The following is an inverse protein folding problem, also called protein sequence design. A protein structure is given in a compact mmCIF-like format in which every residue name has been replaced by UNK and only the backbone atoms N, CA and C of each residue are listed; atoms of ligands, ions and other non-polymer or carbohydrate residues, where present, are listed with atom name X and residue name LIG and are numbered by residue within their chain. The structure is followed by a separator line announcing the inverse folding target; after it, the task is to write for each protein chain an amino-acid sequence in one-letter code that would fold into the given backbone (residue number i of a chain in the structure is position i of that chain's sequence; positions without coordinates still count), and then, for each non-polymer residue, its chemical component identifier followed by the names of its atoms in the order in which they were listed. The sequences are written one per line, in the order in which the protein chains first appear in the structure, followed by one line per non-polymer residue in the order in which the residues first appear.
data_IF_645281298201
#
_entry.id   IF_645281298201
#
_cell.length_a   1.000
_cell.length_b   1.000
_cell.length_c   1.000
_cell.angle_alpha   90.00
_cell.angle_beta   90.00
_cell.angle_gamma   90.00
#
_symmetry.space_group_name_H-M   'P 1'
#
loop_
_entity.id
_entity.type
_entity.pdbx_description
1 polymer ?
#
# COMPACT_ATOMS: atom_id res chain seq x y z
N UNK A 1 -17.69 -11.77 3.61
CA UNK A 1 -16.74 -13.15 3.93
C UNK A 1 -17.10 -13.53 5.63
N UNK A 2 -17.33 -12.61 6.55
CA UNK A 2 -17.62 -12.73 7.99
C UNK A 2 -18.88 -13.19 8.06
N UNK A 3 -19.86 -12.46 6.93
CA UNK A 3 -21.38 -12.72 7.17
C UNK A 3 -22.14 -14.26 6.18
N UNK A 4 -20.26 -15.01 5.54
CA UNK A 4 -20.85 -15.94 4.74
C UNK A 4 -21.16 -15.75 3.52
N UNK A 5 -21.40 -14.73 2.89
CA UNK A 5 -21.57 -14.12 1.52
C UNK A 5 -20.13 -14.86 0.41
N UNK A 6 -19.78 -14.70 0.98
CA UNK A 6 -17.97 -14.45 -0.03
C UNK A 6 -17.07 -15.56 0.84
N UNK A 7 -16.34 -16.41 0.28
CA UNK A 7 -15.46 -17.63 1.10
C UNK A 7 -14.12 -17.01 0.67
N UNK A 8 -13.69 -15.93 0.20
CA UNK A 8 -12.30 -15.10 -0.03
C UNK A 8 -13.05 -13.33 -0.36
N UNK A 9 -11.93 -12.88 -0.14
CA UNK A 9 -11.59 -11.34 -0.70
C UNK A 9 -10.31 -11.10 -0.41
N UNK A 10 -9.89 -10.03 -1.57
CA UNK A 10 -8.83 -9.00 -1.42
C UNK A 10 -9.10 -7.71 -0.62
N UNK A 11 -8.52 -7.85 0.43
CA UNK A 11 -8.77 -6.02 1.30
C UNK A 11 -7.52 -5.92 1.51
N UNK A 12 -7.56 -4.72 2.02
CA UNK A 12 -5.91 -3.96 2.47
C UNK A 12 -6.09 -4.37 3.92
N UNK A 13 -4.28 -4.65 4.28
CA UNK A 13 -4.36 -5.27 5.48
C UNK A 13 -4.97 -4.39 6.92
N UNK A 14 -5.15 -3.62 6.71
CA UNK A 14 -5.84 -2.13 7.86
C UNK A 14 -7.11 -2.80 7.86
N UNK A 15 -7.48 -2.37 6.80
CA UNK A 15 -9.32 -2.92 7.15
C UNK A 15 -9.76 -4.21 7.38
N UNK A 16 -8.80 -5.48 7.73
CA UNK A 16 -8.58 -7.02 8.01
C UNK A 16 -8.27 -6.70 9.24
N UNK A 17 -7.65 -6.04 9.87
CA UNK A 17 -6.50 -6.07 11.32
C UNK A 17 -7.80 -6.71 12.36
N UNK A 18 -8.54 -6.27 12.51
CA UNK A 18 -9.60 -6.28 13.47
C UNK A 18 -9.98 -7.96 13.44
N UNK A 19 -10.53 -8.52 12.31
CA UNK A 19 -10.75 -9.95 11.69
C UNK A 19 -10.38 -10.75 11.89
N UNK A 20 -8.45 -10.51 11.46
CA UNK A 20 -7.58 -11.16 11.53
C UNK A 20 -6.97 -11.38 12.40
N UNK A 21 -6.81 -10.31 14.04
CA UNK A 21 -6.77 -10.30 15.68
C UNK A 21 -7.56 -11.27 16.21
N UNK A 22 -9.22 -10.85 15.72
CA UNK A 22 -10.20 -11.87 16.74
C UNK A 22 -10.11 -13.27 16.09
N UNK A 23 -9.48 -13.79 14.60
CA UNK A 23 -9.78 -15.16 14.69
C UNK A 23 -10.86 -15.49 13.37
N UNK A 24 -11.31 -14.14 13.47
CA UNK A 24 -13.10 -14.21 12.01
C UNK A 24 -12.40 -14.22 10.51
N UNK A 25 -11.06 -13.97 10.19
CA UNK A 25 -10.54 -14.57 9.05
C UNK A 25 -9.24 -15.14 9.01
N UNK A 26 -8.68 -15.81 8.43
CA UNK A 26 -7.12 -15.24 8.41
C UNK A 26 -6.96 -15.03 6.38
N UNK A 27 -5.62 -14.51 6.74
CA UNK A 27 -5.10 -13.64 5.78
C UNK A 27 -4.16 -15.00 5.41
N UNK A 28 -4.16 -15.08 3.93
CA UNK A 28 -3.63 -16.30 3.38
C UNK A 28 -2.10 -15.70 2.71
N UNK A 29 -2.47 -14.54 1.95
CA UNK A 29 -0.95 -13.91 1.70
C UNK A 29 -0.48 -12.68 1.14
N UNK A 30 0.08 -12.09 1.30
CA UNK A 30 0.45 -10.71 1.44
C UNK A 30 1.21 -10.34 -0.50
N UNK A 31 0.46 -9.69 -0.98
CA UNK A 31 0.94 -9.29 -2.20
C UNK A 31 1.93 -8.56 -2.14
N UNK A 32 3.17 -8.58 -1.83
CA UNK A 32 4.62 -7.75 -1.15
C UNK A 32 5.69 -8.70 -1.66
N UNK A 33 6.42 -8.27 -2.22
CA UNK A 33 7.99 -9.22 -1.82
C UNK A 33 8.49 -9.91 -0.46
N UNK A 34 8.06 -8.81 0.47
CA UNK A 34 8.69 -9.56 1.68
C UNK A 34 6.79 -9.48 2.41
N UNK A 35 7.27 -10.10 3.79
CA UNK A 35 5.99 -10.39 4.85
C UNK A 35 5.81 -8.90 5.21
N UNK A 36 4.68 -8.65 5.75
CA UNK A 36 4.07 -7.55 6.50
C UNK A 36 4.69 -7.64 7.76
N UNK A 37 5.68 -7.18 8.30
CA UNK A 37 5.51 -6.91 9.97
C UNK A 37 4.30 -7.24 10.79
N UNK A 38 3.27 -6.48 10.53
CA UNK A 38 2.28 -6.88 10.95
C UNK A 38 1.21 -7.99 10.90
N UNK A 39 1.87 -8.54 10.05
CA UNK A 39 1.11 -10.33 9.52
C UNK A 39 2.57 -11.21 9.43
N UNK A 40 3.18 -11.17 11.04
CA UNK A 40 4.31 -11.74 10.52
C UNK A 40 4.41 -13.29 9.81
N UNK A 41 3.41 -14.46 10.46
CA UNK A 41 2.62 -15.57 9.97
C UNK A 41 2.26 -15.80 8.69
N UNK A 42 1.89 -14.67 8.10
CA UNK A 42 1.19 -14.54 6.70
C UNK A 42 2.37 -14.56 5.26
N UNK A 43 2.16 -15.48 4.44
CA UNK A 43 3.62 -15.48 3.49
C UNK A 43 3.65 -14.38 2.39
N UNK A 44 4.46 -13.70 2.22
CA UNK A 44 4.54 -13.13 0.84
C UNK A 44 4.08 -13.76 -0.63
N UNK A 45 3.99 -13.05 -1.66
CA UNK A 45 3.61 -13.56 -2.81
C UNK A 45 4.69 -14.24 -3.29
N UNK A 46 6.06 -13.32 -3.37
CA UNK A 46 7.25 -13.55 -3.54
C UNK A 46 7.83 -15.31 -2.90
N UNK A 47 7.55 -14.99 -1.54
CA UNK A 47 8.09 -16.49 -0.94
C UNK A 47 7.25 -17.79 -1.16
N UNK A 48 5.86 -17.79 -2.34
CA UNK A 48 4.95 -18.71 -2.83
C UNK A 48 5.29 -18.93 -3.94
N UNK A 49 6.58 -18.06 -4.66
CA UNK A 49 6.88 -18.72 -5.93
C UNK A 49 5.73 -17.29 -7.12
N UNK A 50 5.66 -16.50 -6.34
CA UNK A 50 4.62 -15.50 -7.29
C UNK A 50 4.96 -13.87 -7.41
N UNK A 51 5.95 -13.92 -7.90
CA UNK A 51 6.77 -12.42 -7.74
C UNK A 51 6.03 -11.13 -8.97
N UNK A 52 5.16 -11.86 -9.70
CA UNK A 52 3.91 -10.78 -10.75
C UNK A 52 3.13 -10.38 -9.67
N UNK A 53 2.61 -11.33 -8.43
CA UNK A 53 1.59 -10.39 -7.63
C UNK A 53 1.89 -9.31 -6.82
N UNK A 54 2.44 -9.06 -7.21
CA UNK A 54 3.01 -7.31 -6.60
C UNK A 54 2.00 -6.33 -6.68
N UNK A 55 1.64 -5.83 -5.34
CA UNK A 55 0.66 -4.39 -5.67
C UNK A 55 0.52 -3.93 -4.56
N UNK A 56 0.29 -2.72 -5.05
CA UNK A 56 0.06 -1.54 -3.89
C UNK A 56 -1.10 -0.94 -3.28
N UNK A 57 -1.62 -0.51 -2.73
CA UNK A 57 -2.53 0.50 -2.54
C UNK A 57 -2.04 1.78 -2.20
N UNK A 58 -1.43 2.88 -3.29
CA UNK A 58 -0.99 3.99 -2.77
C UNK A 58 -1.66 5.07 -2.33
N UNK A 59 -1.33 5.81 -1.62
CA UNK A 59 -1.76 7.16 -0.77
C UNK A 59 -0.87 8.34 -1.00
N UNK A 60 -0.94 9.19 -2.20
CA UNK A 60 -0.34 9.94 -2.31
C UNK A 60 -1.10 11.39 -2.14
N UNK A 61 -0.73 12.36 -1.70
CA UNK A 61 -0.77 14.12 -1.80
C UNK A 61 -0.91 14.67 -2.92
N UNK A 62 -2.02 15.77 -3.60
CA UNK A 62 -1.75 16.02 -4.68
C UNK A 62 -2.01 17.52 -5.01
N UNK A 63 -1.48 18.59 -6.00
CA UNK A 63 -1.58 19.63 -5.88
C UNK A 63 -2.18 19.88 -7.17
N UNK A 64 -2.44 21.57 -7.77
CA UNK A 64 -2.94 21.81 -9.11
C UNK A 64 -1.86 21.99 -9.81
N UNK A 65 -1.52 21.60 -10.88
CA UNK A 65 -0.37 21.85 -11.88
C UNK A 65 0.03 22.81 -11.84
N UNK A 66 1.39 23.70 -12.05
CA UNK A 66 1.85 24.86 -11.90
C UNK A 66 1.47 25.75 -10.31
N UNK A 67 1.67 24.77 -9.34
CA UNK A 67 1.53 25.28 -8.16
C UNK A 67 3.10 26.31 -7.92
N UNK A 68 2.98 27.69 -7.14
CA UNK A 68 4.44 28.04 -6.83
C UNK A 68 4.90 26.72 -6.09
N UNK A 69 6.48 27.17 -6.90
CA UNK A 69 7.90 26.23 -6.21
C UNK A 69 7.61 26.62 -4.68
N UNK A 70 7.74 27.54 -4.11
CA UNK A 70 8.18 27.79 -2.38
C UNK A 70 7.11 27.02 -1.85
N UNK A 71 5.39 27.44 -2.47
CA UNK A 71 4.03 26.64 -1.63
C UNK A 71 4.85 24.66 -2.19
N UNK A 72 5.16 24.11 -3.11
CA UNK A 72 5.19 22.75 -3.48
C UNK A 72 5.80 22.67 -1.96
N UNK A 73 7.78 23.44 -2.09
CA UNK A 73 8.71 23.13 -1.31
C UNK A 73 8.50 22.83 0.08
N UNK A 74 7.41 23.92 0.68
CA UNK A 74 6.97 24.08 1.97
C UNK A 74 5.98 22.85 2.25
N UNK A 75 5.29 22.38 1.41
CA UNK A 75 4.20 21.18 1.74
C UNK A 75 5.22 20.26 1.82
N UNK A 76 5.97 19.92 0.91
CA UNK A 76 6.35 18.81 0.86
C UNK A 76 7.18 18.83 2.33
N UNK A 77 8.21 19.83 2.28
CA UNK A 77 9.01 19.63 3.41
C UNK A 77 8.17 19.21 5.00
N UNK A 78 6.97 19.79 5.03
CA UNK A 78 6.14 19.79 6.27
C UNK A 78 5.71 18.04 6.08
N UNK A 79 5.19 17.13 4.77
CA UNK A 79 5.03 16.23 5.06
C UNK A 79 6.14 15.27 5.13
N UNK A 80 7.04 15.39 4.54
CA UNK A 80 8.06 15.07 4.81
C UNK A 80 8.39 14.96 6.52
N UNK A 81 7.83 16.12 7.59
CA UNK A 81 8.34 16.12 8.63
C UNK A 81 7.13 14.95 9.23
N UNK A 82 6.03 15.25 9.13
CA UNK A 82 4.92 13.96 9.64
C UNK A 82 5.44 12.52 9.14
N UNK A 83 6.01 12.43 8.33
CA UNK A 83 6.44 11.05 7.90
C UNK A 83 7.06 10.43 8.17
N UNK A 84 8.43 11.18 8.89
CA UNK A 84 9.34 11.01 9.38
C UNK A 84 9.00 10.89 11.20
N UNK A 85 7.86 11.19 12.12
CA UNK A 85 7.48 11.26 13.05
C UNK A 85 7.50 9.95 13.39
N UNK A 86 8.05 9.42 14.71
CA UNK A 86 8.31 8.28 15.27
C UNK A 86 6.40 7.68 15.52
N UNK A 87 5.46 8.54 16.09
CA UNK A 87 4.26 8.06 16.49
C UNK A 87 3.81 7.92 15.43
N UNK A 88 3.51 8.50 13.54
CA UNK A 88 3.00 8.37 12.45
C UNK A 88 3.53 7.43 11.70
N UNK A 89 4.80 7.13 12.43
CA UNK A 89 5.20 5.76 11.54
C UNK A 89 5.05 4.25 12.50
N UNK A 90 5.08 4.27 13.84
CA UNK A 90 4.35 2.98 14.78
C UNK A 90 2.75 2.99 14.43
N UNK A 91 2.38 3.89 14.45
CA UNK A 91 0.77 4.31 14.66
C UNK A 91 -0.03 3.24 12.76
N UNK A 92 1.16 3.66 12.17
CA UNK A 92 0.71 3.02 10.47
C UNK A 92 1.17 1.60 10.41
N UNK A 93 2.76 1.46 11.09
CA UNK A 93 2.93 -0.29 10.70
C UNK A 93 2.29 -1.02 11.48
N UNK A 94 1.47 -0.21 13.00
CA UNK A 94 1.07 -1.51 13.45
C UNK A 94 -0.65 -1.97 12.65
N UNK A 95 -1.35 -0.76 11.99
CA UNK A 95 -2.22 -0.84 11.05
C UNK A 95 -2.10 -1.58 9.92
N UNK A 96 -1.08 -2.31 9.79
CA UNK A 96 -0.54 -3.30 8.73
C UNK A 96 -0.19 -2.14 7.41
N UNK A 97 -0.32 -1.34 7.54
CA UNK A 97 0.45 0.02 6.32
C UNK A 97 2.02 -0.59 6.57
N UNK A 98 2.26 -0.44 4.76
CA UNK A 98 3.84 -0.33 4.71
C UNK A 98 4.07 1.16 4.36
N UNK A 99 5.04 1.74 4.81
CA UNK A 99 5.34 2.73 5.17
C UNK A 99 6.74 3.26 4.07
N UNK A 100 6.17 4.00 2.56
CA UNK A 100 7.38 4.36 1.80
C UNK A 100 7.31 5.96 1.54
N UNK A 101 8.52 6.57 0.87
CA UNK A 101 8.55 7.72 1.00
C UNK A 101 8.61 7.82 -0.79
N UNK A 102 7.97 8.62 -1.11
CA UNK A 102 8.40 9.14 -2.92
C UNK A 102 7.78 10.69 -2.85
N UNK A 103 8.83 11.37 -3.53
CA UNK A 103 8.69 12.67 -4.25
C UNK A 103 9.03 12.86 -5.42
N UNK A 104 8.36 14.06 -6.29
CA UNK A 104 9.34 14.41 -7.26
C UNK A 104 9.31 12.95 -8.39
N UNK A 105 10.76 13.27 -9.40
CA UNK A 105 10.77 12.59 -10.40
C UNK A 105 10.20 11.29 -9.44
N UNK A 106 10.57 10.70 -8.89
CA UNK A 106 10.74 9.31 -8.00
C UNK A 106 9.12 8.56 -7.74
N UNK A 107 8.09 9.86 -7.09
CA UNK A 107 6.59 9.44 -7.63
C UNK A 107 6.33 9.23 -9.13
N UNK A 108 6.55 10.00 -9.90
CA UNK A 108 6.20 10.41 -10.70
C UNK A 108 6.56 8.97 -12.19
N UNK A 109 7.98 8.12 -11.99
CA UNK A 109 8.54 7.04 -12.40
C UNK A 109 7.72 6.11 -11.76
N UNK A 110 7.59 5.95 -10.37
CA UNK A 110 6.64 5.23 -9.64
C UNK A 110 5.17 4.80 -10.56
N UNK A 111 4.65 6.01 -10.57
CA UNK A 111 3.09 6.09 -10.85
C UNK A 111 2.89 5.51 -12.51
N UNK A 112 3.96 5.70 -13.37
CA UNK A 112 4.33 5.52 -14.65
C UNK A 112 4.08 4.02 -15.29
N UNK A 113 5.05 3.36 -14.04
CA UNK A 113 5.39 1.86 -13.92
C UNK A 113 3.97 1.40 -13.68
N UNK A 114 3.76 1.36 -12.57
CA UNK A 114 1.89 1.38 -12.14
C UNK A 114 0.96 1.21 -13.09
N UNK A 115 1.02 2.63 -13.36
CA UNK A 115 -0.14 2.74 -14.25
C UNK A 115 -0.09 1.68 -15.60
N UNK A 116 1.06 1.38 -16.46
CA UNK A 116 1.09 0.13 -17.63
C UNK A 116 1.17 -1.19 -16.95
N UNK A 117 1.46 -1.26 -15.65
CA UNK A 117 1.32 -2.37 -15.34
C UNK A 117 -0.13 -3.25 -15.09
N UNK A 118 -0.95 -1.66 -14.91
CA UNK A 118 -2.33 -2.47 -14.47
C UNK A 118 -3.18 -1.96 -15.98
N UNK A 119 -2.66 -0.94 -16.96
CA UNK A 119 -3.45 -1.02 -18.67
C UNK A 119 -3.55 -2.51 -18.55
N UNK A 120 -2.10 -3.40 -19.04
CA UNK A 120 -1.63 -4.46 -19.50
C UNK A 120 -2.99 -5.28 -18.83
N UNK A 121 -3.45 -5.36 -17.54
CA UNK A 121 -4.06 -6.05 -16.72
C UNK A 121 -6.31 -5.86 -17.60
N UNK A 122 -6.30 -4.61 -17.46
CA UNK A 122 -7.38 -4.27 -17.85
C UNK A 122 -7.77 -4.55 -19.13
N UNK A 123 -6.77 -4.42 -20.35
CA UNK A 123 -6.75 -4.85 -21.49
C UNK A 123 -6.97 -6.61 -21.60
N UNK A 124 -6.57 -7.27 -20.64
CA UNK A 124 -7.04 -8.68 -21.10
C UNK A 124 -8.22 -9.08 -20.54
N UNK A 125 -8.93 -8.29 -19.98
CA UNK A 125 -10.25 -8.27 -19.45
C UNK A 125 -11.23 -7.80 -20.44
N UNK A 126 -11.16 -7.05 -21.51
CA UNK A 126 -11.62 -6.69 -22.36
C UNK A 126 -12.21 -7.80 -23.27
#
# INVERSE_FOLDING_TARGET
LVGGESDFTLNNPSEQMGFYQSGDSKALVMMTPERNPAFPEVPSSYELGYPDLEYYMMRAFMAPAGIDAEVEKYYTGLLHTVYHDNEFQTFNIDDGKLMSWLEGYGLKDFLAIEYDKHAVIIENFQ
#
